data_IF_221712317874
#
_entry.id   IF_221712317874
#
_cell.length_a   1.000
_cell.length_b   1.000
_cell.length_c   1.000
_cell.angle_alpha   90.00
_cell.angle_beta   90.00
_cell.angle_gamma   90.00
#
_symmetry.space_group_name_H-M   'P 1'
#
loop_
_entity.id
_entity.type
_entity.pdbx_description
1 polymer ?
#
# COMPACT_ATOMS: atom_id res chain seq x y z
N UNK A 1 58.47 4.22 19.17
CA UNK A 1 58.23 4.40 17.79
C UNK A 1 57.60 2.42 17.34
N UNK A 2 56.72 2.07 17.80
CA UNK A 2 55.67 2.22 16.06
C UNK A 2 54.30 2.60 17.06
N UNK A 3 53.74 3.49 16.41
CA UNK A 3 51.67 3.48 16.46
C UNK A 3 51.31 2.95 15.03
N UNK A 4 51.02 1.67 15.47
CA UNK A 4 50.52 1.41 14.00
C UNK A 4 48.61 1.81 13.97
N UNK A 5 48.47 2.81 13.18
CA UNK A 5 47.59 2.72 12.78
C UNK A 5 46.55 2.59 12.07
N UNK A 6 45.78 1.15 12.06
CA UNK A 6 44.98 1.12 11.86
C UNK A 6 44.39 1.78 10.23
N UNK A 7 44.78 2.23 9.13
CA UNK A 7 44.00 2.82 8.39
C UNK A 7 42.52 1.65 7.88
N UNK A 8 41.66 2.52 8.51
CA UNK A 8 40.40 1.97 8.11
C UNK A 8 40.53 1.74 6.60
N UNK A 9 40.44 0.87 5.92
CA UNK A 9 40.25 0.91 3.98
C UNK A 9 38.85 1.04 4.14
N UNK A 10 38.31 2.23 3.88
CA UNK A 10 37.20 2.58 3.78
C UNK A 10 36.62 1.91 2.73
N UNK A 11 35.52 0.78 2.54
CA UNK A 11 34.19 0.18 1.51
C UNK A 11 33.46 0.65 1.65
N UNK A 12 32.91 0.22 0.17
CA UNK A 12 31.48 0.52 -0.42
C UNK A 12 30.85 -0.48 -0.75
N UNK A 13 29.57 -0.96 0.40
CA UNK A 13 28.66 -1.57 0.48
C UNK A 13 27.83 -1.43 -0.95
N UNK A 14 27.26 -2.77 -1.54
CA UNK A 14 26.26 -2.60 -2.87
C UNK A 14 25.84 -3.84 -2.63
N UNK A 15 24.45 -3.61 -3.84
CA UNK A 15 23.85 -4.75 -4.10
C UNK A 15 23.94 -5.12 -5.47
N UNK A 16 24.36 -6.11 -6.12
CA UNK A 16 23.84 -6.91 -7.37
C UNK A 16 23.25 -7.59 -7.67
N UNK A 17 22.05 -7.39 -7.78
CA UNK A 17 20.71 -8.17 -8.35
C UNK A 17 20.14 -9.10 -6.91
N UNK A 18 20.58 -8.01 -5.87
CA UNK A 18 20.02 -8.11 -4.45
C UNK A 18 21.51 -8.60 -4.15
N UNK A 19 22.26 -9.21 -4.40
CA UNK A 19 23.26 -10.33 -3.57
C UNK A 19 24.11 -8.52 -2.91
N UNK A 20 25.06 -8.67 -1.90
CA UNK A 20 25.94 -7.84 -0.96
C UNK A 20 27.40 -7.97 -2.10
N UNK A 21 27.78 -7.17 -2.37
CA UNK A 21 29.34 -6.93 -2.86
C UNK A 21 29.67 -5.78 -1.69
N UNK A 22 30.94 -5.60 -2.11
CA UNK A 22 31.70 -4.53 -1.77
C UNK A 22 33.50 -3.89 -2.51
N UNK A 23 33.58 -2.75 -2.96
CA UNK A 23 34.33 -1.91 -3.38
C UNK A 23 35.20 -1.41 -2.77
N UNK A 24 36.72 -1.01 -3.15
CA UNK A 24 37.28 -0.20 -1.91
C UNK A 24 37.97 0.99 -3.20
N UNK A 25 37.24 1.34 -4.08
CA UNK A 25 37.50 2.36 -4.41
C UNK A 25 35.73 2.74 -4.60
N UNK A 26 35.59 4.20 -4.43
CA UNK A 26 34.42 4.88 -4.28
C UNK A 26 33.84 5.32 -6.32
N UNK A 27 34.78 4.68 -7.08
CA UNK A 27 34.51 5.22 -8.52
C UNK A 27 35.06 3.93 -9.08
N UNK A 28 33.61 3.65 -9.15
CA UNK A 28 33.70 2.27 -10.25
C UNK A 28 32.90 2.73 -11.87
N UNK A 29 33.56 1.37 -12.32
CA UNK A 29 32.92 1.79 -14.07
C UNK A 29 31.95 0.11 -13.84
N UNK A 30 30.97 0.43 -15.03
CA UNK A 30 29.68 -0.54 -15.32
C UNK A 30 30.86 -2.00 -15.51
N UNK A 31 31.83 -1.99 -16.00
CA UNK A 31 32.39 -3.45 -16.24
C UNK A 31 33.03 -3.98 -15.41
N UNK A 32 33.48 -2.80 -14.15
CA UNK A 32 34.26 -3.48 -13.00
C UNK A 32 32.89 -4.08 -11.99
N UNK A 33 32.16 -3.29 -12.25
CA UNK A 33 30.53 -4.13 -11.37
C UNK A 33 30.24 -5.81 -11.92
N UNK A 34 30.11 -5.57 -13.03
CA UNK A 34 30.01 -7.22 -13.82
C UNK A 34 31.02 -7.70 -13.28
N UNK A 35 32.47 -7.60 -13.79
CA UNK A 35 33.65 -8.64 -13.25
C UNK A 35 33.19 -8.63 -11.87
N UNK A 36 33.11 -8.04 -11.01
CA UNK A 36 32.78 -8.09 -9.59
C UNK A 36 31.71 -9.07 -9.49
N UNK A 37 30.66 -9.08 -9.87
CA UNK A 37 29.59 -9.94 -10.09
C UNK A 37 29.68 -11.73 -10.68
N UNK A 38 31.05 -11.41 -11.79
CA UNK A 38 31.60 -12.97 -12.44
C UNK A 38 30.38 -12.82 -13.15
N UNK A 39 30.35 -11.67 -14.09
CA UNK A 39 28.89 -11.87 -15.15
C UNK A 39 29.98 -11.34 -16.15
N UNK A 40 30.44 -12.78 -17.13
CA UNK A 40 31.05 -12.65 -18.29
C UNK A 40 30.70 -13.57 -19.62
N UNK A 41 30.54 -12.93 -20.61
CA UNK A 41 31.29 -12.01 -21.14
C UNK A 41 29.99 -10.62 -20.81
N UNK A 42 31.23 -9.25 -20.35
CA UNK A 42 30.59 -8.11 -19.74
C UNK A 42 29.38 -7.25 -21.01
N UNK A 43 30.19 -7.54 -22.33
CA UNK A 43 29.47 -7.24 -23.71
C UNK A 43 27.84 -8.03 -23.40
N UNK A 44 27.69 -8.99 -23.01
CA UNK A 44 26.44 -9.70 -22.84
C UNK A 44 25.48 -9.05 -21.83
N UNK A 45 25.47 -8.19 -20.89
CA UNK A 45 25.35 -7.79 -19.86
C UNK A 45 24.73 -6.65 -20.01
N UNK A 46 23.46 -5.88 -20.09
CA UNK A 46 22.79 -4.48 -19.69
C UNK A 46 23.52 -4.88 -17.83
N UNK A 47 23.29 -3.68 -17.52
CA UNK A 47 23.95 -2.99 -16.50
C UNK A 47 22.81 -1.66 -15.85
N UNK A 48 21.79 -1.87 -15.45
CA UNK A 48 20.87 -0.86 -14.11
C UNK A 48 21.65 -0.42 -13.05
N UNK A 49 21.07 1.01 -13.05
CA UNK A 49 21.20 1.44 -11.67
C UNK A 49 19.39 2.15 -10.91
N UNK A 50 19.37 0.92 -10.09
CA UNK A 50 17.71 1.69 -9.23
C UNK A 50 17.94 2.67 -8.21
N UNK A 51 17.09 3.48 -8.78
CA UNK A 51 17.22 5.07 -8.05
C UNK A 51 16.20 4.82 -6.93
N UNK A 52 16.19 6.10 -6.01
CA UNK A 52 15.50 5.91 -5.02
C UNK A 52 13.91 6.17 -5.02
N UNK A 53 13.66 6.62 -6.12
CA UNK A 53 12.23 6.50 -6.57
C UNK A 53 11.72 5.65 -7.46
N UNK A 54 12.58 4.47 -7.61
CA UNK A 54 12.48 3.14 -8.53
C UNK A 54 12.76 3.09 -10.03
N UNK A 55 13.52 4.00 -10.53
CA UNK A 55 13.40 4.42 -11.47
C UNK A 55 14.84 3.70 -11.95
N UNK A 56 15.05 3.38 -13.06
CA UNK A 56 15.87 2.43 -13.78
C UNK A 56 17.43 3.36 -14.95
N UNK A 57 18.46 3.26 -14.32
CA UNK A 57 19.25 4.12 -15.16
C UNK A 57 20.47 2.93 -15.82
N UNK A 58 20.48 3.21 -17.30
CA UNK A 58 21.50 2.01 -17.47
C UNK A 58 23.28 2.68 -17.63
N UNK A 59 23.91 1.84 -16.92
CA UNK A 59 25.16 2.33 -16.83
C UNK A 59 25.93 1.56 -18.18
N UNK A 60 26.63 2.13 -19.15
CA UNK A 60 27.46 1.51 -19.86
C UNK A 60 28.72 1.02 -18.95
N UNK A 61 29.11 0.11 -19.85
CA UNK A 61 30.86 -0.80 -19.17
C UNK A 61 32.16 0.11 -19.44
N UNK A 62 31.91 1.32 -20.14
CA UNK A 62 32.79 2.54 -19.74
C UNK A 62 32.40 3.35 -18.54
N UNK A 63 31.02 3.51 -18.17
CA UNK A 63 30.51 4.38 -17.66
C UNK A 63 30.83 4.35 -16.37
N UNK A 64 31.64 5.40 -15.69
CA UNK A 64 31.72 5.64 -14.45
C UNK A 64 30.20 5.84 -13.24
N UNK A 65 30.27 5.20 -11.81
CA UNK A 65 29.38 5.60 -11.28
C UNK A 65 30.41 5.79 -9.81
N UNK A 66 29.56 6.52 -8.82
CA UNK A 66 30.24 7.42 -7.59
C UNK A 66 29.39 6.59 -6.62
N UNK A 67 29.81 5.82 -6.00
CA UNK A 67 29.31 4.87 -4.81
C UNK A 67 29.10 5.85 -3.28
N UNK A 68 29.56 6.56 -3.49
CA UNK A 68 29.31 7.59 -2.30
C UNK A 68 27.92 8.25 -2.01
N UNK A 69 27.23 7.99 -3.04
CA UNK A 69 26.05 8.79 -3.26
C UNK A 69 24.89 7.87 -2.77
N UNK A 70 24.36 8.04 -1.45
CA UNK A 70 23.38 7.50 -1.14
C UNK A 70 21.74 7.53 -2.47
N UNK A 71 21.31 5.85 -2.09
CA UNK A 71 20.69 6.02 -3.21
C UNK A 71 21.55 5.20 -5.03
N UNK A 72 22.43 4.89 -4.71
CA UNK A 72 23.44 4.61 -5.97
C UNK A 72 24.34 3.43 -5.64
N UNK A 73 23.74 2.41 -4.69
CA UNK A 73 24.42 1.27 -4.14
C UNK A 73 23.75 0.03 -4.85
N UNK A 74 22.77 0.59 -5.53
CA UNK A 74 21.73 -0.90 -6.26
C UNK A 74 21.96 -0.75 -7.46
N UNK A 75 22.10 -2.29 -8.16
CA UNK A 75 22.31 -2.59 -9.34
C UNK A 75 21.58 -3.84 -9.58
N UNK A 76 21.16 -3.90 -11.07
CA UNK A 76 20.18 -5.17 -11.29
C UNK A 76 21.18 -5.64 -12.82
N UNK A 77 21.10 -6.73 -13.34
CA UNK A 77 22.25 -7.29 -14.14
C UNK A 77 20.78 -7.92 -15.01
N UNK A 78 20.95 -7.92 -16.43
CA UNK A 78 19.81 -8.51 -17.34
C UNK A 78 21.15 -9.36 -18.35
N UNK A 79 21.20 -10.53 -18.86
CA UNK A 79 21.82 -11.54 -19.36
C UNK A 79 21.20 -11.12 -20.87
N UNK A 80 21.80 -10.02 -21.95
CA UNK A 80 20.33 -9.29 -23.19
C UNK A 80 21.47 -7.98 -23.91
N UNK A 81 21.23 -8.11 -24.97
CA UNK A 81 21.74 -7.59 -25.83
C UNK A 81 20.75 -6.00 -26.17
N UNK A 82 19.41 -6.11 -25.70
CA UNK A 82 18.74 -4.92 -25.30
C UNK A 82 17.98 -4.48 -24.49
N UNK A 83 17.16 -3.12 -24.21
CA UNK A 83 16.63 -2.89 -23.09
C UNK A 83 15.22 -2.81 -23.65
N UNK A 84 14.13 -2.61 -23.10
CA UNK A 84 13.10 -2.37 -23.74
C UNK A 84 12.03 -1.58 -22.41
N UNK A 85 11.61 -0.35 -23.62
CA UNK A 85 10.29 0.61 -22.70
C UNK A 85 9.18 0.60 -22.20
N UNK A 86 8.97 0.74 -21.33
CA UNK A 86 7.55 0.31 -21.14
C UNK A 86 6.79 2.15 -20.02
N UNK A 87 5.42 2.14 -20.18
CA UNK A 87 5.20 2.68 -19.01
C UNK A 87 4.62 2.86 -17.79
N UNK A 88 4.51 3.28 -17.25
CA UNK A 88 3.92 3.15 -15.68
C UNK A 88 4.14 4.23 -14.75
N UNK A 89 2.38 3.82 -14.00
CA UNK A 89 2.04 5.02 -13.62
C UNK A 89 2.23 6.55 -14.72
N UNK A 90 2.25 7.00 -15.38
CA UNK A 90 2.60 7.58 -16.66
C UNK A 90 4.27 8.18 -16.55
N UNK A 91 4.85 7.20 -15.31
CA UNK A 91 6.58 7.62 -16.18
C UNK A 91 7.16 6.65 -17.09
N UNK A 92 8.25 6.59 -17.46
CA UNK A 92 8.64 6.11 -18.60
C UNK A 92 9.65 5.45 -18.16
N UNK A 93 10.02 3.51 -17.88
CA UNK A 93 11.04 2.81 -17.44
C UNK A 93 11.86 2.07 -18.64
N UNK A 94 12.81 1.78 -18.28
CA UNK A 94 13.34 0.64 -19.25
C UNK A 94 14.21 -0.45 -18.46
N UNK A 95 13.86 -2.19 -18.83
CA UNK A 95 13.96 -3.02 -18.64
C UNK A 95 14.88 -4.16 -19.40
N UNK A 96 15.46 -5.11 -18.70
CA UNK A 96 16.43 -5.51 -20.00
C UNK A 96 15.87 -6.62 -20.56
N UNK A 97 14.73 -7.12 -20.30
CA UNK A 97 14.38 -8.16 -20.62
C UNK A 97 12.90 -8.38 -21.61
N UNK A 98 12.86 -9.08 -22.24
CA UNK A 98 11.54 -9.30 -23.45
C UNK A 98 10.25 -9.31 -22.43
N UNK A 99 10.17 -9.94 -21.42
CA UNK A 99 9.20 -10.18 -20.18
C UNK A 99 9.20 -9.29 -18.90
N UNK A 100 8.65 -8.96 -18.22
CA UNK A 100 8.30 -8.47 -17.05
C UNK A 100 6.84 -9.04 -15.78
N UNK A 101 7.61 -9.39 -15.00
CA UNK A 101 6.39 -10.20 -14.27
C UNK A 101 5.11 -8.59 -13.38
N UNK A 102 4.05 -9.10 -13.52
CA UNK A 102 3.27 -8.55 -12.35
C UNK A 102 4.09 -7.50 -10.86
N UNK A 103 4.95 -8.45 -10.54
CA UNK A 103 5.78 -8.38 -8.89
C UNK A 103 6.54 -7.76 -9.20
N UNK A 104 7.26 -7.95 -10.27
CA UNK A 104 8.26 -6.46 -10.73
C UNK A 104 7.67 -5.37 -11.46
N UNK A 105 6.81 -4.87 -12.32
CA UNK A 105 5.79 -3.87 -12.20
C UNK A 105 5.89 -3.01 -10.89
N UNK A 106 4.87 -3.79 -10.05
CA UNK A 106 4.42 -3.66 -8.01
C UNK A 106 5.83 -3.14 -7.97
N UNK A 107 6.54 -3.80 -7.61
CA UNK A 107 8.57 -3.32 -7.29
C UNK A 107 8.75 -1.87 -7.32
N UNK A 108 9.00 -1.65 -9.29
CA UNK A 108 9.51 -0.43 -9.64
C UNK A 108 8.46 0.76 -9.33
N UNK A 109 6.80 0.51 -9.25
CA UNK A 109 6.07 1.03 -9.07
C UNK A 109 6.25 1.70 -6.85
N UNK A 110 7.03 0.67 -6.49
CA UNK A 110 7.47 1.16 -5.06
C UNK A 110 6.24 0.72 -4.18
N UNK A 111 4.89 0.12 -5.02
CA UNK A 111 3.87 -0.25 -3.82
C UNK A 111 3.75 -1.61 -3.52
N UNK A 112 2.99 -2.28 -2.47
CA UNK A 112 2.92 -3.08 -1.67
C UNK A 112 2.21 -3.94 -2.87
N UNK A 113 3.08 -5.19 -3.12
CA UNK A 113 2.57 -6.15 -4.35
C UNK A 113 1.34 -6.97 -3.42
N UNK A 114 1.39 -7.13 -1.91
CA UNK A 114 -0.51 -7.58 -1.63
C UNK A 114 -1.43 -6.47 -1.47
N UNK A 115 -0.99 -5.40 -1.29
CA UNK A 115 -2.34 -4.47 -1.13
C UNK A 115 -2.51 -3.95 -2.78
N UNK A 116 -1.32 -3.57 -3.60
CA UNK A 116 -1.73 -3.25 -5.20
C UNK A 116 -2.15 -4.54 -6.02
N UNK A 117 -2.32 -4.03 -7.10
CA UNK A 117 -2.74 -4.97 -8.50
C UNK A 117 -1.44 -3.84 -9.50
N UNK A 118 -1.82 -4.29 -10.51
CA UNK A 118 -1.36 -3.48 -11.92
C UNK A 118 -1.90 -4.45 -13.18
N UNK A 119 -2.46 -3.28 -13.73
CA UNK A 119 -3.29 -3.88 -15.00
C UNK A 119 -2.33 -2.80 -16.27
N UNK A 120 -2.26 -3.66 -17.21
CA UNK A 120 -1.81 -3.03 -18.46
C UNK A 120 -3.46 -2.81 -19.42
N UNK A 121 -2.92 -1.52 -19.62
CA UNK A 121 -4.06 -0.40 -20.07
C UNK A 121 -4.32 -0.89 -21.61
N UNK A 122 -5.38 -1.21 -21.88
CA UNK A 122 -5.99 -1.71 -23.20
C UNK A 122 -6.81 -0.39 -24.26
N UNK A 123 -6.19 -0.64 -25.29
CA UNK A 123 -6.36 0.51 -26.20
C UNK A 123 -7.98 0.58 -26.63
N UNK A 124 -8.81 -0.64 -26.65
CA UNK A 124 -9.60 -1.22 -26.85
C UNK A 124 -9.98 -2.58 -25.87
N UNK A 125 -11.37 -1.93 -25.10
CA UNK A 125 -11.92 -2.97 -24.43
C UNK A 125 -11.21 -2.53 -22.47
N UNK A 126 -11.74 -3.74 -21.57
CA UNK A 126 -11.31 -3.30 -20.12
C UNK A 126 -9.85 -3.42 -20.13
N UNK A 127 -9.35 -2.90 -19.21
CA UNK A 127 -7.88 -2.98 -18.71
C UNK A 127 -7.33 -4.28 -18.51
N UNK A 128 -6.67 -5.20 -18.26
CA UNK A 128 -6.35 -6.26 -18.12
C UNK A 128 -5.53 -6.43 -16.97
N UNK A 129 -5.48 -7.10 -15.83
CA UNK A 129 -4.79 -7.62 -14.53
C UNK A 129 -3.99 -8.40 -14.98
N UNK A 130 -3.25 -7.91 -14.00
CA UNK A 130 -1.75 -9.02 -14.71
C UNK A 130 -1.31 -9.77 -13.08
N UNK A 131 -1.26 -11.29 -12.79
CA UNK A 131 -0.73 -11.55 -11.70
C UNK A 131 0.66 -11.21 -11.39
N UNK A 132 0.43 -11.89 -10.05
CA UNK A 132 2.28 -11.32 -9.60
C UNK A 132 3.19 -12.32 -10.47
N UNK A 133 3.32 -13.45 -10.69
CA UNK A 133 3.55 -14.07 -11.44
C UNK A 133 3.68 -14.29 -13.18
N UNK A 134 2.89 -13.59 -13.25
CA UNK A 134 2.49 -13.48 -14.69
C UNK A 134 3.78 -13.09 -15.55
N UNK A 135 3.68 -13.23 -16.68
CA UNK A 135 4.69 -12.39 -17.77
C UNK A 135 3.91 -11.58 -18.53
N UNK A 136 4.33 -10.26 -18.90
CA UNK A 136 3.82 -9.87 -19.89
C UNK A 136 4.97 -9.56 -20.83
N UNK A 137 4.59 -10.03 -21.97
CA UNK A 137 5.74 -9.25 -23.15
C UNK A 137 5.86 -8.06 -23.48
N UNK A 138 7.22 -7.12 -23.40
CA UNK A 138 7.30 -5.72 -23.38
C UNK A 138 7.90 -5.87 -25.17
N UNK A 139 7.36 -6.53 -26.08
CA UNK A 139 8.12 -6.72 -27.52
C UNK A 139 6.92 -6.48 -28.26
N UNK A 140 5.80 -5.69 -28.10
CA UNK A 140 4.62 -4.84 -29.07
C UNK A 140 4.56 -3.76 -29.62
N UNK A 141 3.58 -3.50 -30.55
CA UNK A 141 3.90 -2.33 -30.97
C UNK A 141 3.59 -1.26 -30.18
N UNK A 142 4.93 -0.40 -30.25
CA UNK A 142 4.64 0.79 -29.18
C UNK A 142 5.02 0.02 -28.07
N UNK A 143 4.92 1.24 -26.75
CA UNK A 143 5.63 1.06 -25.47
C UNK A 143 4.29 0.50 -25.39
N UNK A 144 4.55 -0.38 -23.93
CA UNK A 144 3.18 -1.28 -22.56
C UNK A 144 2.90 0.06 -22.14
N UNK A 145 2.01 -0.06 -21.57
CA UNK A 145 1.73 1.05 -20.54
C UNK A 145 1.02 0.32 -19.47
N UNK A 146 1.29 0.14 -18.35
CA UNK A 146 0.76 0.00 -16.92
C UNK A 146 0.40 0.96 -15.85
N UNK A 147 -0.88 0.79 -15.37
CA UNK A 147 -0.61 1.32 -13.82
C UNK A 147 -1.03 0.40 -12.43
N UNK A 148 -0.61 1.10 -11.42
CA UNK A 148 -0.92 0.27 -10.06
C UNK A 148 -2.24 1.09 -9.36
N UNK A 149 -2.67 0.36 -8.73
CA UNK A 149 -4.23 0.61 -8.09
C UNK A 149 -4.38 -0.72 -6.90
N UNK A 150 -5.07 -0.66 -6.35
CA UNK A 150 -5.76 -0.73 -4.89
C UNK A 150 -5.97 -2.48 -5.54
N UNK A 151 -5.47 -3.89 -5.52
CA UNK A 151 -6.30 -4.94 -5.70
C UNK A 151 -6.37 -5.78 -4.75
N UNK A 152 -6.42 -5.26 -3.78
CA UNK A 152 -7.27 -6.12 -2.89
C UNK A 152 -8.69 -6.37 -3.02
N UNK A 153 -9.05 -7.56 -3.39
CA UNK A 153 -10.50 -8.47 -3.94
C UNK A 153 -9.91 -9.67 -3.56
N UNK A 154 -10.91 -9.84 -2.32
CA UNK A 154 -10.36 -11.65 -1.57
C UNK A 154 -11.57 -12.50 -1.80
N UNK A 155 -11.35 -13.19 -2.89
CA UNK A 155 -12.75 -13.79 -2.94
C UNK A 155 -12.81 -14.94 -1.57
N UNK A 156 -14.30 -14.72 -1.35
CA UNK A 156 -14.68 -15.35 -0.19
C UNK A 156 -15.14 -14.26 1.28
N UNK A 157 -14.52 -13.41 0.84
CA UNK A 157 -15.06 -11.96 2.18
C UNK A 157 -15.81 -10.64 1.17
N UNK A 158 -17.18 -10.72 1.58
CA UNK A 158 -17.95 -9.41 0.94
C UNK A 158 -16.60 -8.17 0.23
N UNK A 159 -17.10 -7.58 -0.76
CA UNK A 159 -16.72 -6.78 -1.25
C UNK A 159 -15.55 -5.94 -0.70
N UNK A 160 -14.55 -5.46 -1.05
CA UNK A 160 -13.28 -4.16 -0.27
C UNK A 160 -14.12 -3.48 -0.12
N UNK A 161 -14.12 -2.26 0.90
CA UNK A 161 -15.30 -1.37 0.95
C UNK A 161 -14.23 -0.48 1.31
N UNK A 162 -13.20 -0.80 2.46
CA UNK A 162 -12.29 0.45 3.20
C UNK A 162 -11.07 0.75 2.10
N UNK A 163 -10.65 1.75 2.18
CA UNK A 163 -9.43 2.22 1.26
C UNK A 163 -8.23 1.27 2.14
N UNK A 164 -7.13 0.74 1.48
CA UNK A 164 -6.02 0.25 2.24
C UNK A 164 -5.56 0.99 3.23
N UNK A 165 -5.29 2.61 3.49
CA UNK A 165 -4.80 3.13 4.95
C UNK A 165 -6.07 2.78 5.92
N UNK A 166 -6.75 2.75 6.10
CA UNK A 166 -8.24 2.65 6.78
C UNK A 166 -8.15 1.44 7.40
N UNK A 167 -7.74 0.00 6.48
CA UNK A 167 -7.99 -1.12 7.06
C UNK A 167 -6.24 -1.16 7.94
N UNK A 168 -5.64 -1.35 7.28
CA UNK A 168 -3.91 -1.20 8.12
C UNK A 168 -4.30 -0.60 9.43
N UNK A 169 -4.87 0.62 9.23
CA UNK A 169 -5.07 1.56 10.87
C UNK A 169 -5.78 0.17 11.60
N UNK A 170 -7.11 -0.03 11.56
CA UNK A 170 -7.73 -1.21 12.07
C UNK A 170 -6.73 -2.34 12.84
N UNK A 171 -5.95 -2.64 11.64
CA UNK A 171 -4.99 -4.14 11.99
C UNK A 171 -4.06 -3.65 12.89
N UNK A 172 -3.31 -2.23 12.75
CA UNK A 172 -2.36 -2.08 13.32
C UNK A 172 -2.97 -1.79 14.58
N UNK A 173 -4.06 -0.90 14.77
CA UNK A 173 -4.63 -0.96 16.17
C UNK A 173 -5.20 -2.33 17.09
N UNK A 174 -5.54 -3.34 16.27
CA UNK A 174 -5.96 -4.91 16.56
C UNK A 174 -7.55 -4.73 16.87
N UNK A 175 -8.14 -3.47 16.14
CA UNK A 175 -9.51 -3.85 16.25
C UNK A 175 -9.57 -4.80 15.09
N UNK A 176 -10.92 -5.76 15.88
CA UNK A 176 -11.53 -6.41 14.61
C UNK A 176 -12.68 -5.73 13.98
N UNK A 177 -12.66 -6.15 12.83
CA UNK A 177 -14.06 -5.68 12.30
C UNK A 177 -14.16 -6.81 10.76
N UNK A 178 -15.28 -6.38 10.52
CA UNK A 178 -15.89 -7.28 9.23
C UNK A 178 -16.13 -5.75 8.41
N UNK A 179 -16.16 -6.67 6.77
CA UNK A 179 -16.93 -5.43 5.67
C UNK A 179 -17.83 -6.00 5.08
N UNK A 180 -19.04 -5.30 4.78
CA UNK A 180 -20.28 -5.78 4.66
C UNK A 180 -20.58 -4.71 3.46
N UNK A 181 -21.30 -5.37 1.98
CA UNK A 181 -21.98 -4.56 0.83
C UNK A 181 -22.92 -5.61 0.89
N UNK A 182 -24.36 -4.41 0.98
CA UNK A 182 -25.74 -4.94 0.91
C UNK A 182 -26.29 -4.09 -0.15
N UNK A 183 -26.09 -4.64 -1.25
CA UNK A 183 -26.49 -3.58 -3.07
C UNK A 183 -25.78 -2.95 -2.84
N UNK A 184 -25.97 -1.47 -2.77
CA UNK A 184 -25.06 -0.36 -3.07
C UNK A 184 -24.63 0.37 -2.06
N UNK A 185 -25.20 -0.22 -0.73
CA UNK A 185 -24.21 0.03 0.59
C UNK A 185 -23.51 -0.65 0.76
N UNK A 186 -22.55 0.36 1.49
CA UNK A 186 -20.84 -0.39 1.98
C UNK A 186 -21.20 0.19 3.26
N UNK A 187 -20.22 -0.94 4.08
CA UNK A 187 -20.04 -0.95 5.43
C UNK A 187 -19.23 -1.03 6.35
N UNK A 188 -18.35 -0.96 7.41
CA UNK A 188 -17.94 -1.58 8.33
C UNK A 188 -18.23 -1.85 9.83
N UNK A 189 -18.22 -2.84 10.12
CA UNK A 189 -18.59 -3.33 11.50
C UNK A 189 -17.12 -3.69 12.38
N UNK A 190 -17.35 -2.71 13.64
CA UNK A 190 -15.82 -2.60 14.26
C UNK A 190 -16.39 -4.02 15.20
N UNK A 191 -15.65 -5.17 15.61
CA UNK A 191 -16.22 -6.09 16.31
C UNK A 191 -16.07 -5.97 18.07
N UNK A 192 -16.61 -6.02 18.91
CA UNK A 192 -16.34 -5.69 21.11
C UNK A 192 -15.93 -4.71 20.95
N UNK A 193 -16.44 -3.97 20.87
CA UNK A 193 -16.02 -2.30 21.22
C UNK A 193 -16.29 -1.72 21.95
N UNK A 194 -15.09 -1.66 23.41
CA UNK A 194 -15.14 -1.47 24.74
C UNK A 194 -15.78 0.29 24.62
N UNK A 195 -17.17 -0.37 25.63
CA UNK A 195 -17.78 1.53 26.58
C UNK A 195 -17.48 1.64 27.41
N UNK A 196 -17.31 3.03 27.35
CA UNK A 196 -16.89 3.80 28.65
C UNK A 196 -17.72 2.86 29.74
N UNK A 197 -16.46 2.39 30.93
CA UNK A 197 -16.98 2.12 32.07
C UNK A 197 -18.28 2.67 32.96
N UNK A 198 -19.13 1.82 33.90
CA UNK A 198 -20.24 2.39 34.74
C UNK A 198 -21.08 3.48 33.68
N UNK A 199 -21.20 3.60 32.21
CA UNK A 199 -21.74 4.47 31.54
C UNK A 199 -22.89 4.18 30.87
N UNK A 200 -22.77 2.80 30.54
CA UNK A 200 -23.96 2.07 29.88
C UNK A 200 -24.14 0.84 30.44
N UNK A 201 -25.55 0.13 30.11
CA UNK A 201 -26.25 -1.44 30.59
C UNK A 201 -25.30 -2.05 30.02
N UNK A 202 -24.42 -2.06 29.02
CA UNK A 202 -23.70 -2.94 28.79
C UNK A 202 -21.85 -2.84 28.70
N UNK A 203 -20.84 -3.57 28.52
CA UNK A 203 -19.49 -3.08 28.65
C UNK A 203 -18.91 -2.86 27.51
N UNK A 204 -19.29 -3.17 26.09
CA UNK A 204 -18.97 -3.77 24.90
C UNK A 204 -20.45 -3.57 23.96
N UNK A 205 -20.26 -3.59 22.68
CA UNK A 205 -20.90 -3.52 21.35
C UNK A 205 -20.10 -3.20 20.52
N UNK A 206 -20.61 -4.45 19.09
CA UNK A 206 -20.07 -3.82 17.72
C UNK A 206 -20.49 -2.49 17.66
N UNK A 207 -19.66 -1.83 16.34
CA UNK A 207 -20.41 -0.58 15.86
C UNK A 207 -20.25 -0.18 14.58
N UNK A 208 -21.68 -0.74 13.92
CA UNK A 208 -21.21 -0.41 12.55
C UNK A 208 -21.05 1.14 11.77
N UNK A 209 -20.41 1.47 10.76
CA UNK A 209 -20.44 2.65 10.27
C UNK A 209 -20.55 2.32 8.74
N UNK A 210 -21.62 3.24 8.03
CA UNK A 210 -22.22 3.34 6.73
C UNK A 210 -21.12 4.50 6.04
N UNK A 211 -20.49 3.67 5.41
CA UNK A 211 -19.31 4.06 4.00
C UNK A 211 -20.39 4.84 2.93
N UNK A 212 -20.54 6.35 3.01
CA UNK A 212 -20.74 6.95 1.54
C UNK A 212 -20.00 6.25 0.34
N UNK A 213 -20.88 6.89 -0.86
CA UNK A 213 -20.23 6.14 -2.22
C UNK A 213 -19.01 6.92 -2.62
N UNK A 214 -18.70 8.07 -1.81
CA UNK A 214 -17.81 8.52 -2.72
C UNK A 214 -16.49 8.71 -1.51
N UNK A 215 -16.39 7.65 -0.20
CA UNK A 215 -15.34 7.82 1.00
C UNK A 215 -14.13 7.55 0.31
N UNK A 216 -12.78 8.03 0.70
CA UNK A 216 -12.88 8.50 2.05
C UNK A 216 -13.37 10.11 1.77
N UNK A 217 -13.46 10.51 0.63
CA UNK A 217 -13.54 11.93 0.39
C UNK A 217 -14.69 12.22 0.92
N UNK A 218 -15.79 11.64 1.26
CA UNK A 218 -17.32 11.91 1.95
C UNK A 218 -16.93 11.90 3.15
N UNK A 219 -17.47 12.15 4.11
CA UNK A 219 -17.61 11.76 5.82
C UNK A 219 -18.61 10.09 5.88
N UNK A 220 -18.84 9.82 6.61
CA UNK A 220 -19.52 8.84 7.24
C UNK A 220 -20.29 9.38 8.25
N UNK A 221 -21.79 9.77 8.25
CA UNK A 221 -22.36 10.97 9.01
C UNK A 221 -22.57 10.19 10.33
N UNK A 222 -23.26 8.85 10.48
CA UNK A 222 -23.98 8.37 11.86
C UNK A 222 -22.75 7.10 12.00
N UNK A 223 -23.14 7.04 13.35
CA UNK A 223 -22.72 4.86 13.91
C UNK A 223 -24.04 4.27 14.71
N UNK A 224 -23.85 3.36 14.70
CA UNK A 224 -24.97 2.61 14.83
C UNK A 224 -24.13 1.25 16.26
N UNK A 225 -24.96 1.22 17.45
CA UNK A 225 -24.19 0.07 17.96
C UNK A 225 -25.29 -1.16 17.88
N UNK A 226 -24.98 -2.07 18.36
CA UNK A 226 -25.34 -3.59 18.89
C UNK A 226 -24.49 -4.59 19.75
N UNK A 227 -25.16 -4.58 20.86
CA UNK A 227 -26.49 -4.40 21.34
C UNK A 227 -27.07 -3.20 21.60
N UNK A 228 -28.35 -2.81 22.01
CA UNK A 228 -28.70 -1.56 22.13
C UNK A 228 -28.24 -1.37 23.24
N UNK A 229 -27.98 -0.35 23.67
CA UNK A 229 -27.13 0.19 24.89
C UNK A 229 -28.32 1.21 26.04
N UNK A 230 -28.02 1.35 26.80
CA UNK A 230 -29.22 2.46 27.37
C UNK A 230 -27.97 3.22 28.60
N UNK A 231 -28.09 4.31 29.18
CA UNK A 231 -27.62 4.87 30.43
C UNK A 231 -27.59 4.25 31.30
N UNK A 232 -26.77 3.52 32.35
CA UNK A 232 -26.20 2.46 33.39
C UNK A 232 -27.05 3.53 34.33
N UNK A 233 -27.15 4.65 34.73
CA UNK A 233 -27.53 5.81 35.83
C UNK A 233 -29.88 5.77 36.05
N UNK A 234 -30.16 5.73 34.51
CA UNK A 234 -31.50 6.56 34.47
C UNK A 234 -32.26 5.42 33.71
N UNK A 235 -31.47 4.22 33.00
CA UNK A 235 -31.95 3.13 32.09
C UNK A 235 -32.67 3.92 30.84
N UNK A 236 -32.51 5.02 30.46
CA UNK A 236 -33.09 5.52 29.05
C UNK A 236 -31.83 5.73 28.07
N UNK A 237 -32.98 5.65 26.40
CA UNK A 237 -31.72 5.57 25.72
C UNK A 237 -30.92 7.57 25.58
N UNK A 238 -29.33 7.29 25.40
CA UNK A 238 -28.99 8.40 25.01
C UNK A 238 -29.91 9.27 23.73
N UNK A 239 -29.07 10.68 24.10
CA UNK A 239 -30.15 11.67 23.14
C UNK A 239 -29.89 11.12 21.75
N UNK A 240 -30.86 11.49 21.18
CA UNK A 240 -31.03 11.16 19.29
C UNK A 240 -30.05 9.69 19.21
N UNK A 241 -30.66 8.55 20.11
CA UNK A 241 -29.98 7.29 20.14
C UNK A 241 -30.84 6.22 20.59
N UNK A 242 -32.22 6.65 19.48
CA UNK A 242 -33.29 5.50 20.58
C UNK A 242 -33.88 4.88 19.13
N UNK A 243 -33.36 5.73 17.66
CA UNK A 243 -33.58 4.80 16.28
C UNK A 243 -33.53 3.72 15.99
N UNK A 244 -34.34 2.75 15.63
CA UNK A 244 -33.81 1.46 14.65
C UNK A 244 -32.98 1.76 13.65
N UNK A 245 -31.91 0.77 13.26
CA UNK A 245 -31.80 0.81 11.88
C UNK A 245 -31.43 -0.52 11.05
N UNK A 246 -32.21 -0.90 9.92
CA UNK A 246 -31.97 -2.11 9.77
C UNK A 246 -31.21 -2.26 8.53
N UNK A 247 -29.88 -2.78 8.51
CA UNK A 247 -29.22 -3.90 8.32
C UNK A 247 -28.08 -4.56 8.38
N UNK A 248 -27.86 -5.63 7.34
CA UNK A 248 -28.20 -6.89 7.13
C UNK A 248 -28.26 -7.75 8.28
N UNK A 249 -29.73 -7.37 8.25
CA UNK A 249 -30.85 -8.90 9.19
C UNK A 249 -30.68 -8.32 10.53
N UNK A 250 -30.36 -7.46 10.48
CA UNK A 250 -29.86 -6.78 12.26
C UNK A 250 -30.77 -5.53 12.45
N UNK A 251 -31.17 -5.42 13.68
CA UNK A 251 -31.47 -3.87 13.87
C UNK A 251 -31.01 -3.04 15.09
N UNK A 252 -29.76 -2.08 14.03
CA UNK A 252 -29.01 -1.44 15.26
C UNK A 252 -29.54 -0.22 15.69
N UNK A 253 -28.94 0.50 16.86
CA UNK A 253 -29.48 1.43 17.43
C UNK A 253 -28.50 2.34 16.70
N UNK A 254 -29.51 3.04 16.22
CA UNK A 254 -28.93 4.67 15.68
C UNK A 254 -28.43 6.00 16.25
N UNK A 255 -26.77 6.07 16.36
CA UNK A 255 -26.25 7.21 17.11
C UNK A 255 -26.49 8.41 15.74
N UNK A 256 -27.26 9.25 15.99
CA UNK A 256 -27.38 10.76 14.91
C UNK A 256 -26.17 11.64 15.85
N UNK A 257 -24.95 11.90 15.19
CA UNK A 257 -23.80 12.77 15.38
C UNK A 257 -23.44 13.19 14.36
N UNK A 258 -23.51 14.05 13.69
CA UNK A 258 -23.17 14.45 12.46
C UNK A 258 -22.08 14.94 12.12
N UNK A 259 -21.31 15.18 10.77
CA UNK A 259 -19.76 15.90 10.67
C UNK A 259 -19.81 16.62 10.05
N UNK A 260 -19.95 17.86 10.11
CA UNK A 260 -19.67 18.73 9.38
C UNK A 260 -18.21 19.59 8.69
N UNK A 261 -17.11 19.25 9.75
CA UNK A 261 -15.78 19.52 9.15
C UNK A 261 -14.67 18.51 8.69
N UNK A 262 -15.70 17.30 7.88
CA UNK A 262 -14.38 16.59 7.44
C UNK A 262 -13.52 17.02 6.23
N UNK A 263 -12.87 16.46 6.09
CA UNK A 263 -11.28 17.30 5.18
C UNK A 263 -11.05 15.77 3.96
N UNK A 264 -11.48 16.09 2.90
CA UNK A 264 -11.25 15.22 1.82
C UNK A 264 -9.84 14.94 1.54
N UNK A 265 -9.07 13.66 1.66
CA UNK A 265 -7.81 13.65 0.97
C UNK A 265 -7.11 13.36 2.36
N UNK A 266 -7.62 13.66 3.63
CA UNK A 266 -7.00 14.20 4.80
C UNK A 266 -7.40 13.40 6.23
N UNK A 267 -8.90 13.15 6.45
CA UNK A 267 -9.81 12.78 7.30
C UNK A 267 -10.07 10.95 6.42
N UNK A 268 -9.79 10.25 7.42
CA UNK A 268 -10.43 8.76 7.36
C UNK A 268 -10.80 8.17 8.27
N UNK A 269 -10.71 6.48 8.46
CA UNK A 269 -11.45 5.97 9.30
C UNK A 269 -11.13 6.30 10.85
N UNK A 270 -10.07 6.76 11.51
CA UNK A 270 -9.40 6.84 12.68
C UNK A 270 -10.05 8.26 12.89
N UNK A 271 -10.24 9.27 12.19
CA UNK A 271 -10.68 10.30 12.44
C UNK A 271 -12.57 9.81 12.98
N UNK A 272 -12.97 8.98 12.55
CA UNK A 272 -14.36 8.03 12.47
C UNK A 272 -14.40 7.76 13.68
N UNK A 273 -13.31 6.80 14.16
CA UNK A 273 -13.25 6.09 15.52
C UNK A 273 -12.86 7.11 16.55
N UNK A 274 -12.26 8.43 16.78
CA UNK A 274 -12.19 9.26 17.47
C UNK A 274 -13.63 10.19 17.91
N UNK A 275 -14.77 10.43 16.64
CA UNK A 275 -15.53 10.55 16.76
C UNK A 275 -16.54 10.05 17.60
N UNK A 276 -16.70 8.67 17.44
CA UNK A 276 -17.51 7.89 18.11
C UNK A 276 -16.75 7.37 19.10
N UNK A 277 -15.77 7.36 19.93
CA UNK A 277 -15.10 7.62 21.68
C UNK A 277 -15.69 8.66 22.13
N UNK A 278 -15.03 9.90 21.44
CA UNK A 278 -15.63 10.76 22.22
C UNK A 278 -17.38 11.24 22.46
N UNK A 279 -18.29 10.56 21.33
CA UNK A 279 -20.20 10.50 21.32
C UNK A 279 -20.28 9.58 22.61
N UNK A 280 -19.38 8.43 22.93
CA UNK A 280 -19.69 7.67 23.74
C UNK A 280 -19.27 8.06 25.06
N UNK A 281 -18.74 8.46 25.09
CA UNK A 281 -17.75 9.47 26.43
C UNK A 281 -18.66 11.06 26.67
N UNK A 282 -19.18 11.50 26.27
CA UNK A 282 -20.28 12.76 26.41
C UNK A 282 -21.80 12.27 26.48
N UNK A 283 -22.35 11.25 25.74
CA UNK A 283 -23.68 10.76 25.69
C UNK A 283 -24.12 11.04 26.84
N UNK A 284 -25.63 11.66 27.20
CA UNK A 284 -26.49 11.94 28.08
C UNK A 284 -27.61 11.72 27.84
#
# INVERSE_FOLDING_TARGET
MTDNVLERRLTFDTKIDGNPFTFSDPIVTGEQILQKAKLFPTDEHLLFQELDDGQLEEIRPDESVDLRRAGREQFITFKSDRSFRFVLDGRKFEWGLPFISGLQLKRLAGVDPNSYGVWLAQRLGDDRLIGNKEKVDLQGDGAERFFTGIDTTTEGAGAVVLPPEDREYLLNQGIAFEEIVQGNTKAVVLKGWSLPPSRFDAGAADVLILLPPAYPDCAPDMFYLMPWVRLATSQRYPNAADQPHAFSGKSWQRWSRHNNAWRPGVDGIWTMLRRIERALEIAA
#
